data_IF_799495615158
#
_entry.id   IF_799495615158
#
_cell.length_a   1.000
_cell.length_b   1.000
_cell.length_c   1.000
_cell.angle_alpha   90.00
_cell.angle_beta   90.00
_cell.angle_gamma   90.00
#
_symmetry.space_group_name_H-M   'P 1'
#
loop_
_entity.id
_entity.type
_entity.pdbx_description
1 polymer ?
#
# COMPACT_ATOMS: atom_id res chain seq x y z
N UNK A 1 2.15 -2.08 16.95
CA UNK A 1 1.14 -1.18 16.55
C UNK A 1 1.82 0.10 16.08
N UNK A 2 1.77 0.68 15.08
CA UNK A 2 2.23 1.79 14.68
C UNK A 2 1.42 3.17 16.04
N UNK A 3 2.36 3.89 16.27
CA UNK A 3 2.49 4.80 17.74
C UNK A 3 1.81 6.41 17.17
N UNK A 4 1.40 6.65 17.47
CA UNK A 4 0.66 8.24 17.44
C UNK A 4 1.47 9.42 17.20
N UNK A 5 2.52 8.65 17.49
CA UNK A 5 3.86 10.32 17.62
C UNK A 5 4.42 9.92 15.99
N UNK A 6 4.21 9.03 14.79
CA UNK A 6 4.64 8.69 13.78
C UNK A 6 4.07 9.80 12.73
N UNK A 7 2.39 10.03 12.80
CA UNK A 7 1.72 10.74 12.13
C UNK A 7 2.02 12.52 12.46
N UNK A 8 2.48 12.53 13.50
CA UNK A 8 2.90 14.46 13.85
C UNK A 8 3.70 14.77 13.15
N UNK A 9 3.76 16.27 12.13
CA UNK A 9 4.61 17.29 11.50
C UNK A 9 5.99 16.81 11.95
N UNK A 10 5.89 17.18 13.76
CA UNK A 10 7.19 16.90 14.18
C UNK A 10 8.51 15.87 13.70
N UNK A 11 7.57 14.57 13.95
CA UNK A 11 7.94 13.55 13.65
C UNK A 11 8.70 13.27 11.81
N UNK A 12 8.31 13.72 11.31
CA UNK A 12 8.61 13.44 9.86
C UNK A 12 9.32 14.78 9.19
N UNK A 13 9.50 15.84 10.21
CA UNK A 13 10.14 16.81 9.99
C UNK A 13 11.53 16.59 10.30
N UNK A 14 11.72 15.51 11.14
CA UNK A 14 12.99 15.33 12.15
C UNK A 14 13.58 14.65 11.19
N UNK A 15 12.86 13.39 9.98
CA UNK A 15 13.72 12.98 9.32
C UNK A 15 14.05 13.75 7.97
N UNK A 16 13.51 14.74 7.59
CA UNK A 16 14.28 16.01 6.44
C UNK A 16 15.59 16.06 7.56
N UNK A 17 15.54 16.25 8.31
CA UNK A 17 16.57 17.20 9.16
C UNK A 17 17.80 16.23 9.31
N UNK A 18 17.51 15.13 9.58
CA UNK A 18 18.58 14.20 9.48
C UNK A 18 18.98 13.19 8.97
N UNK A 19 18.27 13.14 7.60
CA UNK A 19 18.50 12.85 6.59
C UNK A 19 19.29 13.66 5.03
N UNK A 20 19.76 14.91 5.77
CA UNK A 20 20.06 16.06 4.47
C UNK A 20 20.63 15.51 3.21
N UNK A 21 21.28 14.25 2.92
CA UNK A 21 21.71 13.89 1.79
C UNK A 21 20.76 13.34 0.81
N UNK A 22 19.18 13.02 1.33
CA UNK A 22 18.05 12.80 1.16
C UNK A 22 17.13 13.57 0.72
N UNK A 23 16.54 14.02 -0.45
CA UNK A 23 15.45 14.67 -0.55
C UNK A 23 14.44 14.39 0.03
N UNK A 24 14.07 13.60 1.31
CA UNK A 24 12.65 13.49 1.54
C UNK A 24 11.79 14.57 0.95
N UNK A 25 10.54 13.68 0.55
CA UNK A 25 9.45 14.81 0.28
C UNK A 25 8.47 14.65 1.23
N UNK A 26 8.50 14.91 2.32
CA UNK A 26 7.66 14.90 3.37
C UNK A 26 5.86 14.62 3.19
N UNK A 27 5.38 15.50 2.29
CA UNK A 27 4.15 15.11 1.97
C UNK A 27 3.92 13.49 1.26
N UNK A 28 4.97 12.83 0.61
CA UNK A 28 5.22 11.15 0.22
C UNK A 28 5.34 10.59 1.19
N UNK A 29 6.40 10.80 2.42
CA UNK A 29 6.30 10.21 3.61
C UNK A 29 5.45 10.25 4.40
N UNK A 30 4.48 11.38 4.50
CA UNK A 30 3.22 11.09 5.24
C UNK A 30 2.51 9.98 4.82
N UNK A 31 2.08 10.09 3.44
CA UNK A 31 1.49 9.19 2.73
C UNK A 31 2.24 7.58 3.06
N UNK A 32 2.98 7.40 2.80
CA UNK A 32 3.75 6.17 2.94
C UNK A 32 3.15 5.52 4.78
N UNK A 33 3.18 6.88 5.30
CA UNK A 33 3.14 6.24 7.03
C UNK A 33 1.63 5.83 6.70
N UNK A 34 0.72 6.46 6.31
CA UNK A 34 -0.53 6.34 6.69
C UNK A 34 -0.96 5.32 5.53
N UNK A 35 -0.17 4.70 4.61
CA UNK A 35 -0.31 3.35 3.53
C UNK A 35 -0.23 2.28 4.59
N UNK A 36 0.75 2.62 5.42
CA UNK A 36 1.68 1.29 6.49
C UNK A 36 0.28 1.44 7.24
N UNK A 37 0.38 2.27 7.97
CA UNK A 37 -1.31 2.13 8.99
C UNK A 37 -2.23 1.66 8.42
N UNK A 38 -3.09 2.13 7.63
CA UNK A 38 -3.85 1.38 6.67
C UNK A 38 -3.72 -0.29 6.74
N UNK A 39 -2.56 -0.48 6.08
CA UNK A 39 -2.14 -2.35 6.16
C UNK A 39 -2.41 -2.37 7.51
N UNK A 40 -1.85 -1.82 8.49
CA UNK A 40 -2.02 -2.23 9.69
C UNK A 40 -3.76 -2.43 10.22
N UNK A 41 -4.32 -1.77 9.91
CA UNK A 41 -6.22 -1.66 10.20
C UNK A 41 -6.67 -2.81 9.53
N UNK A 42 -6.09 -2.95 8.35
CA UNK A 42 -7.05 -4.18 7.83
C UNK A 42 -6.40 -5.49 8.19
N UNK A 43 -5.26 -5.27 8.56
CA UNK A 43 -4.93 -6.87 9.30
C UNK A 43 -5.58 -7.23 11.13
N UNK A 44 -5.78 -5.70 11.73
CA UNK A 44 -6.29 -5.70 13.23
C UNK A 44 -7.92 -6.00 12.95
N UNK A 45 -8.23 -5.62 11.74
CA UNK A 45 -10.05 -6.08 11.46
C UNK A 45 -10.38 -7.22 10.63
N UNK A 46 -9.55 -7.95 11.06
CA UNK A 46 -9.03 -9.89 10.49
C UNK A 46 -9.17 -10.08 9.15
N UNK A 47 -8.93 -9.21 8.29
CA UNK A 47 -8.63 -9.21 6.53
C UNK A 47 -7.69 -10.22 6.39
N UNK A 48 -7.32 -11.38 5.85
CA UNK A 48 -6.59 -12.22 5.14
C UNK A 48 -5.94 -11.87 4.01
N UNK A 49 -5.11 -11.58 3.73
CA UNK A 49 -4.19 -11.32 2.12
C UNK A 49 -3.16 -11.70 2.23
N UNK A 50 -2.08 -11.51 1.03
CA UNK A 50 -1.00 -11.39 0.69
C UNK A 50 -0.89 -9.71 0.75
N UNK A 51 0.03 -9.03 1.05
CA UNK A 51 0.70 -8.09 0.61
C UNK A 51 1.96 -7.88 -0.15
N UNK A 52 1.39 -7.11 -1.62
CA UNK A 52 2.21 -7.30 -2.74
C UNK A 52 2.80 -5.72 -3.18
N UNK A 53 3.44 -5.90 -3.76
CA UNK A 53 3.80 -4.30 -5.31
C UNK A 53 4.71 -3.53 -4.75
N UNK A 54 4.77 -1.91 -4.73
CA UNK A 54 6.20 -1.37 -4.74
C UNK A 54 6.24 -1.53 -3.12
N UNK A 55 5.00 -1.45 -2.25
CA UNK A 55 5.06 -0.18 -0.55
C UNK A 55 5.68 -1.61 -0.50
N UNK A 56 5.18 -3.23 -0.33
CA UNK A 56 5.83 -4.57 0.35
C UNK A 56 7.32 -3.92 0.30
N UNK A 57 7.96 -4.02 -0.72
CA UNK A 57 9.56 -3.56 -0.85
C UNK A 57 9.68 -2.34 0.20
N UNK A 58 9.10 -1.33 0.97
CA UNK A 58 9.44 -0.77 1.82
C UNK A 58 9.70 -1.62 3.49
N UNK A 59 8.55 -2.05 3.55
CA UNK A 59 8.91 -3.17 4.59
C UNK A 59 10.39 -4.07 4.58
N UNK A 60 10.40 -5.01 3.17
CA UNK A 60 11.57 -6.03 3.23
C UNK A 60 12.98 -5.11 2.92
N UNK A 61 13.15 -3.83 2.09
CA UNK A 61 14.42 -3.33 1.98
C UNK A 61 14.68 -2.73 3.52
N UNK A 62 13.59 -2.24 3.91
CA UNK A 62 14.41 -1.53 5.35
C UNK A 62 15.10 0.16 5.26
N UNK A 63 15.52 -0.08 3.77
CA UNK A 63 16.54 1.36 3.28
C UNK A 63 15.76 1.84 1.94
N UNK A 64 14.98 1.65 1.61
CA UNK A 64 14.47 2.27 0.57
C UNK A 64 14.78 3.54 0.11
N UNK A 65 15.53 3.69 -1.08
CA UNK A 65 15.47 5.66 -1.56
C UNK A 65 14.52 6.23 -2.11
N UNK A 66 13.11 5.17 -2.42
CA UNK A 66 12.33 5.41 -2.81
C UNK A 66 10.97 5.18 -2.10
N UNK A 67 9.90 6.17 -1.81
CA UNK A 67 8.66 5.84 -1.08
C UNK A 67 7.87 5.45 -2.40
N UNK A 68 6.71 4.61 -1.87
CA UNK A 68 5.74 3.89 -2.26
C UNK A 68 5.01 4.13 -1.23
N UNK A 69 3.45 4.17 -1.90
CA UNK A 69 2.31 4.74 -1.14
C UNK A 69 0.31 4.31 -1.53
N UNK A 70 0.62 3.59 -2.33
CA UNK A 70 -0.08 2.73 -2.94
C UNK A 70 -0.28 0.54 -2.34
N UNK A 71 -1.67 0.44 -1.82
CA UNK A 71 -1.45 -0.99 -1.19
C UNK A 71 -1.85 -1.40 -1.90
N UNK A 72 -1.57 -2.57 -2.20
CA UNK A 72 -1.52 -3.54 -3.34
C UNK A 72 -2.00 -5.00 -2.75
N UNK A 73 -2.85 -5.53 -2.65
CA UNK A 73 -3.06 -6.85 -1.70
C UNK A 73 -3.67 -7.83 -3.04
N UNK A 74 -3.59 -9.09 -2.54
CA UNK A 74 -4.57 -10.44 -2.86
C UNK A 74 -5.30 -11.09 -2.10
N UNK A 75 -6.66 -11.49 -1.72
CA UNK A 75 -7.60 -11.90 -1.10
C UNK A 75 -8.47 -12.72 -2.10
N UNK A 76 -8.64 -13.67 -1.01
CA UNK A 76 -9.89 -14.60 -1.69
C UNK A 76 -11.19 -13.93 -0.86
N UNK A 77 -10.87 -13.20 0.28
CA UNK A 77 -12.43 -12.46 0.57
C UNK A 77 -13.07 -11.80 -0.79
N UNK A 78 -14.67 -12.54 -0.30
CA UNK A 78 -15.92 -11.85 -1.13
C UNK A 78 -15.80 -10.52 -0.86
N UNK A 79 -16.10 -9.38 -1.84
CA UNK A 79 -16.89 -8.07 -1.84
C UNK A 79 -17.71 -7.54 -0.68
N UNK A 80 -18.55 -8.33 -0.51
CA UNK A 80 -19.74 -8.06 1.00
C UNK A 80 -18.81 -8.21 1.76
N UNK A 81 -18.03 -9.45 2.42
CA UNK A 81 -17.56 -8.82 4.05
C UNK A 81 -16.56 -8.44 4.17
N UNK A 82 -15.29 -7.76 2.49
CA UNK A 82 -14.89 -6.97 2.84
C UNK A 82 -14.98 -5.59 2.68
N UNK A 83 -16.43 -5.16 2.43
CA UNK A 83 -16.93 -3.90 2.62
C UNK A 83 -17.07 -3.85 3.94
N UNK A 84 -17.75 -4.70 4.66
CA UNK A 84 -18.03 -4.56 5.86
C UNK A 84 -15.98 -4.77 7.11
N UNK A 85 -15.10 -5.02 6.07
CA UNK A 85 -14.29 -4.73 7.09
C UNK A 85 -13.64 -3.26 6.47
N UNK A 86 -13.87 -2.89 5.61
CA UNK A 86 -13.47 -1.78 5.15
C UNK A 86 -14.29 -0.34 6.13
N UNK A 87 -15.10 -0.41 5.99
CA UNK A 87 -16.38 0.42 7.06
C UNK A 87 -15.74 -0.09 8.48
N UNK A 88 -15.55 -0.96 9.31
CA UNK A 88 -14.84 -1.08 10.73
C UNK A 88 -13.20 -0.72 10.59
N UNK A 89 -12.78 -0.69 9.86
CA UNK A 89 -11.20 0.15 10.03
C UNK A 89 -11.91 1.43 9.85
N UNK A 90 -12.49 2.04 8.86
CA UNK A 90 -12.94 3.68 9.35
C UNK A 90 -13.39 4.52 10.47
N UNK A 91 -14.12 2.88 10.69
CA UNK A 91 -14.80 3.05 12.46
C UNK A 91 -14.18 3.16 13.54
N UNK A 92 -12.82 2.28 13.54
CA UNK A 92 -11.95 2.08 14.13
C UNK A 92 -10.73 3.10 14.06
N UNK A 93 -10.59 3.46 13.15
CA UNK A 93 -9.20 4.01 12.60
C UNK A 93 -9.12 6.25 12.40
N UNK A 94 -8.23 6.73 12.22
CA UNK A 94 -8.21 7.92 11.92
C UNK A 94 -8.49 8.22 10.56
N UNK A 95 -8.93 7.27 9.71
CA UNK A 95 -9.24 7.55 8.19
C UNK A 95 -10.95 8.14 8.34
N UNK A 96 -11.18 8.88 7.74
CA UNK A 96 -12.39 9.66 7.59
C UNK A 96 -13.18 9.27 6.63
N UNK A 97 -13.15 8.73 5.78
CA UNK A 97 -13.80 7.95 4.80
C UNK A 97 -13.02 7.04 4.08
N UNK A 98 -14.14 6.06 3.17
CA UNK A 98 -13.13 5.42 2.09
C UNK A 98 -14.59 5.18 1.13
N UNK A 99 -13.98 5.21 -0.12
CA UNK A 99 -14.41 5.22 -1.40
C UNK A 99 -14.39 4.03 -2.80
N UNK A 100 -14.84 2.98 -2.89
CA UNK A 100 -14.63 2.41 -3.86
C UNK A 100 -14.78 3.43 -5.76
N UNK A 101 -13.70 3.34 -6.11
CA UNK A 101 -13.57 3.61 -7.93
C UNK A 101 -14.47 2.90 -8.87
N UNK A 102 -15.60 2.99 -8.77
CA UNK A 102 -16.14 1.72 -9.60
C UNK A 102 -15.50 1.82 -10.86
N UNK A 103 -15.40 2.68 -11.76
CA UNK A 103 -14.82 3.04 -13.11
C UNK A 103 -13.77 1.70 -13.32
N UNK A 104 -12.31 1.94 -12.06
CA UNK A 104 -11.39 1.04 -12.36
C UNK A 104 -11.40 -0.32 -11.72
N UNK A 105 -13.09 -0.37 -10.73
CA UNK A 105 -13.06 -1.58 -10.24
C UNK A 105 -13.54 -2.53 -11.16
N UNK A 106 -14.49 -2.33 -11.95
CA UNK A 106 -15.38 -2.90 -13.02
C UNK A 106 -14.35 -3.43 -14.22
N UNK A 107 -13.21 -4.17 -14.42
CA UNK A 107 -12.85 -4.48 -15.86
C UNK A 107 -13.30 -5.88 -15.94
N UNK A 108 -13.87 -6.19 -17.01
CA UNK A 108 -14.24 -7.68 -17.03
C UNK A 108 -13.70 -9.02 -17.52
N UNK A 109 -13.62 -9.80 -16.71
CA UNK A 109 -12.57 -11.21 -16.33
C UNK A 109 -11.39 -10.97 -15.82
N UNK A 110 -11.47 -9.61 -14.72
CA UNK A 110 -10.60 -9.43 -13.39
C UNK A 110 -11.18 -9.11 -12.62
N UNK A 111 -10.88 -9.99 -12.11
CA UNK A 111 -11.68 -9.60 -10.30
C UNK A 111 -10.87 -9.17 -9.15
N UNK A 112 -11.19 -7.38 -9.42
CA UNK A 112 -9.95 -6.50 -8.82
C UNK A 112 -11.05 -5.35 -8.19
N UNK A 113 -10.58 -4.88 -7.19
CA UNK A 113 -11.70 -3.82 -6.47
C UNK A 113 -10.31 -2.43 -6.28
N UNK A 114 -10.53 -1.21 -6.60
CA UNK A 114 -9.97 0.09 -6.32
C UNK A 114 -10.67 0.49 -5.20
N UNK A 115 -10.21 1.11 -3.74
CA UNK A 115 -10.71 1.86 -3.01
C UNK A 115 -9.69 2.84 -2.69
N UNK A 116 -10.27 4.46 -2.08
CA UNK A 116 -9.42 4.82 -2.36
C UNK A 116 -10.06 5.87 -0.35
N UNK A 117 -8.61 5.37 0.13
CA UNK A 117 -9.03 6.15 1.92
C UNK A 117 -8.65 7.49 2.13
N UNK A 118 -9.39 8.24 2.80
CA UNK A 118 -9.14 9.58 2.97
C UNK A 118 -8.56 9.83 4.36
N UNK A 119 -7.90 10.28 4.77
CA UNK A 119 -7.57 11.13 5.90
C UNK A 119 -7.00 12.66 5.68
N UNK A 120 -7.49 12.95 7.09
CA UNK A 120 -6.49 14.22 7.47
C UNK A 120 -5.18 14.63 7.54
N UNK A 121 -4.60 15.75 6.51
CA UNK A 121 -3.02 15.75 6.12
C UNK A 121 -2.84 16.90 6.92
N UNK A 122 -1.46 16.87 7.92
CA UNK A 122 -1.28 17.54 8.58
C UNK A 122 -0.25 18.74 7.66
N UNK A 123 0.41 18.29 6.30
CA UNK A 123 1.15 19.49 5.61
C UNK A 123 0.19 19.93 4.64
N UNK A 124 -1.43 19.61 4.40
CA UNK A 124 -2.20 19.86 3.46
C UNK A 124 -3.90 19.81 4.25
N UNK A 125 -3.86 20.35 5.28
CA UNK A 125 -4.96 20.74 6.37
C UNK A 125 -6.59 21.12 5.41
N UNK A 126 -6.54 21.68 4.51
CA UNK A 126 -7.70 21.97 3.34
C UNK A 126 -7.56 20.68 2.41
N UNK A 127 -7.07 20.03 2.24
CA UNK A 127 -7.26 18.93 1.19
C UNK A 127 -6.99 17.74 2.15
N UNK A 128 -7.95 16.83 1.72
CA UNK A 128 -7.58 15.30 2.61
C UNK A 128 -6.81 14.58 1.69
N UNK A 129 -6.10 14.18 2.81
CA UNK A 129 -4.85 12.77 1.89
C UNK A 129 -5.70 11.87 1.07
N UNK A 130 -4.81 11.30 0.45
CA UNK A 130 -5.55 9.80 0.27
C UNK A 130 -4.43 8.88 -0.33
N UNK A 131 -5.01 7.58 0.13
CA UNK A 131 -4.28 6.22 -0.28
C UNK A 131 -5.19 5.49 -0.81
N UNK A 132 -4.08 4.98 -1.88
CA UNK A 132 -4.98 3.73 -2.92
C UNK A 132 -5.04 2.16 -1.83
N UNK A 133 -6.12 1.52 -2.59
CA UNK A 133 -6.12 0.24 -2.15
C UNK A 133 -6.53 -0.68 -2.73
N UNK A 134 -5.74 -1.42 -3.75
CA UNK A 134 -5.89 -2.06 -5.17
C UNK A 134 -5.53 -3.40 -4.25
N UNK A 135 -7.31 -4.02 -4.74
CA UNK A 135 -7.30 -5.99 -4.22
C UNK A 135 -7.74 -6.37 -5.73
N UNK A 136 -6.51 -7.41 -5.54
CA UNK A 136 -7.00 -8.47 -6.48
C UNK A 136 -7.47 -9.69 -5.48
N UNK A 137 -8.87 -10.12 -6.07
CA UNK A 137 -9.78 -11.64 -5.43
C UNK A 137 -9.12 -12.62 -6.41
N UNK A 138 -8.04 -13.07 -5.39
CA UNK A 138 -7.70 -14.61 -6.19
C UNK A 138 -6.70 -14.63 -4.88
N UNK A 139 -6.38 -16.34 -5.53
CA UNK A 139 -5.23 -17.31 -4.68
C UNK A 139 -3.97 -16.41 -5.75
N UNK A 140 -2.99 -16.10 -3.91
CA UNK A 140 -2.05 -16.02 -4.19
C UNK A 140 -0.48 -17.46 -5.15
N UNK A 141 -0.51 -16.79 -6.04
CA UNK A 141 0.58 -17.76 -6.31
C UNK A 141 1.98 -17.72 -6.23
N UNK A 142 2.78 -16.84 -5.65
CA UNK A 142 4.20 -16.63 -5.35
C UNK A 142 4.81 -18.17 -5.21
N UNK A 143 5.89 -18.41 -5.50
CA UNK A 143 6.82 -19.72 -5.27
C UNK A 143 7.43 -19.55 -3.67
N UNK A 144 7.48 -18.59 -3.77
CA UNK A 144 8.16 -17.96 -1.71
C UNK A 144 6.93 -16.92 -1.35
N UNK A 145 6.90 -16.94 0.27
CA UNK A 145 5.83 -16.05 0.59
C UNK A 145 6.68 -15.77 2.37
N UNK A 146 6.53 -14.82 2.74
CA UNK A 146 7.26 -14.99 3.84
C UNK A 146 6.63 -13.83 5.13
N UNK A 147 6.47 -14.36 6.07
CA UNK A 147 6.05 -13.13 7.27
C UNK A 147 6.82 -12.41 7.89
N UNK A 148 6.07 -10.79 7.28
CA UNK A 148 6.90 -9.64 7.55
C UNK A 148 6.38 -8.64 7.84
N UNK A 149 7.13 -8.03 9.35
CA UNK A 149 6.39 -7.06 10.62
C UNK A 149 6.43 -5.68 9.59
N UNK A 150 5.37 -5.28 10.26
CA UNK A 150 5.18 -4.13 9.74
C UNK A 150 5.44 -2.72 10.57
N UNK A 151 7.23 -2.68 9.69
CA UNK A 151 8.11 -1.84 10.66
C UNK A 151 9.12 -1.37 10.11
N UNK A 152 9.69 0.04 10.08
CA UNK A 152 10.66 0.38 8.99
C UNK A 152 10.97 1.51 9.83
N UNK A 153 12.43 1.95 9.79
CA UNK A 153 12.91 3.04 10.09
C UNK A 153 12.23 4.55 10.23
N UNK A 154 11.25 4.39 9.50
CA UNK A 154 10.28 5.84 9.05
C UNK A 154 8.96 5.71 9.82
N UNK A 155 8.97 4.89 10.65
CA UNK A 155 7.70 4.59 12.02
C UNK A 155 8.38 4.42 13.29
N UNK A 156 7.24 5.02 14.37
CA UNK A 156 7.80 4.39 15.26
C UNK A 156 6.35 3.29 16.02
N UNK A 157 7.15 2.08 16.20
CA UNK A 157 6.30 0.95 16.26
C UNK A 157 6.60 0.25 17.61
N UNK A 158 5.37 -0.07 18.04
CA UNK A 158 5.67 -1.19 19.37
C UNK A 158 4.64 -2.52 18.93
N UNK A 159 5.75 -3.77 19.49
CA UNK A 159 4.71 -5.11 18.92
C UNK A 159 4.05 -5.22 17.73
N UNK A 160 4.71 -4.70 16.16
CA UNK A 160 4.38 -4.65 14.99
C UNK A 160 3.31 -5.28 14.35
N UNK A 161 2.14 -5.68 13.49
CA UNK A 161 1.68 -6.40 13.12
C UNK A 161 1.85 -7.20 11.82
N UNK A 162 1.76 -8.50 11.91
CA UNK A 162 2.98 -9.30 10.62
C UNK A 162 2.04 -9.36 9.37
N UNK A 163 2.15 -9.21 8.30
CA UNK A 163 1.66 -9.42 7.43
C UNK A 163 2.27 -10.69 6.41
N UNK A 164 1.79 -11.41 5.64
CA UNK A 164 1.99 -12.47 4.73
C UNK A 164 2.75 -11.55 3.26
N UNK A 165 3.86 -11.58 3.09
CA UNK A 165 4.76 -10.95 1.19
C UNK A 165 4.98 -11.85 0.70
N UNK A 166 5.65 -11.76 -0.78
CA UNK A 166 6.15 -12.41 -1.44
C UNK A 166 7.18 -12.09 -1.16
N UNK A 167 8.43 -13.21 -1.15
CA UNK A 167 10.11 -12.80 -1.14
C UNK A 167 10.41 -11.81 -2.39
N UNK A 168 11.49 -10.99 -2.21
CA UNK A 168 11.73 -9.71 -3.12
C UNK A 168 11.94 -10.28 -4.46
N UNK A 169 12.48 -11.97 -4.28
CA UNK A 169 12.63 -12.52 -5.67
C UNK A 169 11.57 -12.81 -6.17
N UNK A 170 10.15 -12.93 -5.63
CA UNK A 170 9.02 -13.14 -6.11
C UNK A 170 8.52 -11.96 -7.07
N UNK A 171 8.96 -10.86 -5.54
CA UNK A 171 8.33 -9.20 -6.60
C UNK A 171 9.29 -8.79 -7.20
N UNK A 172 10.24 -9.47 -7.69
CA UNK A 172 11.21 -8.90 -8.86
C UNK A 172 10.70 -9.77 -10.29
N UNK A 173 10.39 -11.18 -9.88
CA UNK A 173 9.47 -11.70 -11.33
C UNK A 173 8.56 -11.40 -11.35
N UNK A 174 7.64 -11.21 -10.79
CA UNK A 174 6.35 -10.39 -11.03
C UNK A 174 6.59 -9.05 -11.43
N UNK A 175 7.13 -8.03 -11.18
CA UNK A 175 7.70 -6.90 -11.87
C UNK A 175 8.24 -7.01 -13.38
N UNK A 176 8.92 -8.47 -13.66
CA UNK A 176 9.74 -8.31 -15.08
C UNK A 176 8.82 -8.70 -16.30
N UNK A 177 7.72 -9.53 -15.59
CA UNK A 177 6.71 -9.98 -16.17
C UNK A 177 6.12 -9.28 -17.47
N UNK A 178 5.96 -7.55 -16.94
CA UNK A 178 5.49 -6.62 -17.62
C UNK A 178 6.62 -6.30 -19.02
N UNK A 179 7.87 -6.64 -18.57
CA UNK A 179 8.59 -6.74 -19.91
C UNK A 179 8.51 -7.88 -20.60
N UNK A 180 7.01 -8.45 -20.87
CA UNK A 180 7.12 -9.97 -21.66
C UNK A 180 5.35 -9.59 -22.21
N UNK A 181 6.17 -8.47 -23.70
CA UNK A 181 4.69 -8.11 -23.78
C UNK A 181 3.88 -9.04 -25.13
N UNK A 182 4.64 -10.57 -25.39
CA UNK A 182 4.10 -11.71 -26.18
C UNK A 182 3.63 -12.59 -25.33
N UNK A 183 3.25 -12.25 -24.09
CA UNK A 183 2.75 -13.51 -23.42
C UNK A 183 1.54 -13.21 -22.11
N UNK A 184 2.54 -12.56 -20.74
CA UNK A 184 1.60 -11.96 -19.56
C UNK A 184 1.70 -10.74 -19.14
N UNK A 185 2.56 -10.05 -20.09
CA UNK A 185 3.46 -8.86 -19.84
C UNK A 185 2.15 -6.95 -21.25
N UNK A 186 2.54 -6.07 -20.86
CA UNK A 186 1.87 -5.26 -21.77
C UNK A 186 2.23 -5.26 -22.81
N UNK A 187 1.29 -5.79 -23.95
CA UNK A 187 1.32 -5.12 -25.18
C UNK A 187 1.91 -3.89 -25.64
N UNK A 188 2.67 -4.38 -27.26
CA UNK A 188 3.70 -3.01 -27.05
C UNK A 188 2.25 -2.68 -27.92
N UNK A 189 2.15 -0.85 -28.30
CA UNK A 189 1.03 -0.57 -28.20
C UNK A 189 -0.45 -0.42 -27.93
N UNK A 190 0.07 -0.60 -26.64
CA UNK A 190 -1.47 -0.57 -25.84
C UNK A 190 -1.43 0.85 -25.53
N UNK A 191 -1.45 2.01 -25.82
CA UNK A 191 -1.93 3.34 -25.73
C UNK A 191 -0.64 4.18 -25.71
N UNK A 192 -0.26 5.08 -26.29
CA UNK A 192 1.09 6.10 -25.87
C UNK A 192 1.15 6.84 -24.70
N UNK A 193 0.02 6.43 -23.80
CA UNK A 193 0.28 6.51 -22.40
C UNK A 193 0.54 5.76 -21.47
N UNK A 194 0.96 4.46 -21.83
CA UNK A 194 1.94 3.44 -21.15
C UNK A 194 2.88 3.52 -20.94
N UNK A 195 3.57 4.59 -22.12
CA UNK A 195 5.61 4.83 -22.02
C UNK A 195 5.35 6.11 -21.00
N UNK A 196 4.99 6.61 -19.97
CA UNK A 196 5.16 7.73 -18.99
C UNK A 196 4.95 7.16 -17.64
N UNK A 197 5.72 5.99 -17.50
CA UNK A 197 6.38 5.81 -16.00
C UNK A 197 7.62 5.20 -16.32
#
# INVERSE_FOLDING_TARGET
>A
MIRKESFTKEWMDNFKVNHQNKRINVTILEKMIQALYLLEQLKIAGLEFVFKGGTSLVLLLQEGNRFSIDIDIISTVERKPLESILDQVVANSHFTSNKLNEHRSYKEGIPKAHYTFYFDSVYNPNVPGTILLDILFDSAHYPEMIQTPINTPWISSEDPQTVITPSINAITGDKLTAFAPNTVGIPYYKNDQTFAM
#
